data_IF_070979526556
#
_entry.id   IF_070979526556
#
_cell.length_a   1.000
_cell.length_b   1.000
_cell.length_c   1.000
_cell.angle_alpha   90.00
_cell.angle_beta   90.00
_cell.angle_gamma   90.00
#
_symmetry.space_group_name_H-M   'P 1'
#
loop_
_entity.id
_entity.type
_entity.pdbx_description
1 polymer ?
#
# COMPACT_ATOMS: atom_id res chain seq x y z
N UNK A 1 -0.93 25.49 20.71
CA UNK A 1 -0.22 24.06 20.79
C UNK A 1 1.18 24.26 21.24
N UNK A 2 1.75 23.36 22.41
CA UNK A 2 3.07 23.73 23.17
C UNK A 2 3.92 23.04 22.21
N UNK A 3 5.20 23.17 21.83
CA UNK A 3 6.04 22.80 21.06
C UNK A 3 6.48 21.28 21.67
N UNK A 4 7.03 20.90 20.98
CA UNK A 4 7.34 19.32 21.22
C UNK A 4 9.21 19.31 22.00
N UNK A 5 9.49 20.63 22.49
CA UNK A 5 10.52 20.92 23.38
C UNK A 5 9.87 20.92 24.64
N UNK A 6 8.79 22.26 24.61
CA UNK A 6 7.70 22.48 25.95
C UNK A 6 7.12 20.51 26.35
N UNK A 7 6.82 20.48 25.39
CA UNK A 7 6.37 18.81 26.05
C UNK A 7 7.27 18.04 26.38
N UNK A 8 8.26 17.69 26.04
CA UNK A 8 9.90 17.40 26.62
C UNK A 8 9.84 17.45 27.95
N UNK A 9 9.79 18.60 28.07
CA UNK A 9 10.60 19.69 29.37
C UNK A 9 9.58 18.91 30.31
N UNK A 10 8.37 18.97 30.41
CA UNK A 10 7.23 18.97 30.99
C UNK A 10 7.04 17.44 31.06
N UNK A 11 7.61 16.72 30.15
CA UNK A 11 7.33 14.82 30.76
C UNK A 11 8.76 14.57 31.60
N UNK A 12 9.58 14.96 31.41
CA UNK A 12 11.17 14.73 32.40
C UNK A 12 10.94 15.83 33.84
N UNK A 13 10.49 17.02 34.14
CA UNK A 13 9.81 17.26 35.27
C UNK A 13 8.61 16.81 35.94
N UNK A 14 7.77 16.03 35.26
CA UNK A 14 7.28 15.09 35.88
C UNK A 14 7.53 14.08 36.34
N UNK A 15 8.52 13.24 35.79
CA UNK A 15 9.01 12.11 36.37
C UNK A 15 8.73 10.82 35.39
N UNK A 16 7.41 11.29 34.31
CA UNK A 16 6.98 10.24 33.31
C UNK A 16 8.61 9.71 32.35
N UNK A 17 9.10 10.76 31.88
CA UNK A 17 10.30 10.23 31.23
C UNK A 17 11.38 10.92 31.84
N UNK A 18 12.49 10.02 32.81
CA UNK A 18 13.95 9.82 32.67
C UNK A 18 15.06 10.08 31.94
N UNK A 19 16.16 10.50 32.41
CA UNK A 19 17.37 10.86 31.95
C UNK A 19 17.99 9.18 31.46
N UNK A 20 17.50 8.57 32.44
CA UNK A 20 17.77 7.07 31.84
C UNK A 20 17.37 6.27 30.72
N UNK A 21 15.67 6.77 30.61
CA UNK A 21 15.33 6.21 29.30
C UNK A 21 15.25 6.43 28.40
N UNK A 22 15.94 8.26 28.42
CA UNK A 22 16.38 8.76 27.43
C UNK A 22 17.77 8.25 26.69
N UNK A 23 18.53 7.75 27.62
CA UNK A 23 19.76 7.05 27.50
C UNK A 23 19.49 5.61 26.82
N UNK A 24 18.69 5.15 27.21
CA UNK A 24 19.12 3.68 26.65
C UNK A 24 17.73 3.75 25.24
N UNK A 25 17.16 4.34 25.19
CA UNK A 25 16.54 4.94 23.90
C UNK A 25 17.52 5.16 23.08
N UNK A 26 18.24 6.11 23.16
CA UNK A 26 19.66 6.40 22.20
C UNK A 26 20.76 5.39 22.02
N UNK A 27 20.81 4.68 22.94
CA UNK A 27 21.62 3.17 22.74
C UNK A 27 21.18 2.53 21.89
N UNK A 28 19.68 2.36 22.06
CA UNK A 28 19.14 1.22 21.01
C UNK A 28 19.33 1.88 19.78
N UNK A 29 18.69 3.03 19.72
CA UNK A 29 18.72 3.37 18.22
C UNK A 29 20.35 3.67 17.37
N UNK A 30 21.23 4.43 18.37
CA UNK A 30 22.75 4.06 17.74
C UNK A 30 23.19 2.66 17.14
N UNK A 31 22.74 1.74 17.82
CA UNK A 31 22.73 -0.04 17.77
C UNK A 31 21.95 -0.02 16.51
N UNK A 32 20.89 -0.35 16.32
CA UNK A 32 19.95 -0.04 15.34
C UNK A 32 20.83 0.58 14.00
N UNK A 33 21.49 1.65 14.13
CA UNK A 33 22.45 2.32 12.86
C UNK A 33 23.69 2.30 12.95
N UNK A 34 24.41 0.72 13.73
CA UNK A 34 25.78 0.50 13.91
C UNK A 34 26.72 1.92 14.01
N UNK A 35 26.29 2.61 14.54
CA UNK A 35 27.22 3.75 15.80
C UNK A 35 27.40 3.21 16.83
N UNK A 36 28.38 3.51 17.70
CA UNK A 36 28.57 3.72 18.89
C UNK A 36 27.94 4.21 19.97
N UNK A 37 27.08 2.90 20.71
CA UNK A 37 26.23 3.19 21.60
C UNK A 37 26.23 3.54 22.84
N UNK A 38 26.89 4.46 22.89
CA UNK A 38 27.45 5.06 24.35
C UNK A 38 26.14 5.90 25.14
N UNK A 39 24.76 6.05 24.45
CA UNK A 39 23.72 6.55 24.77
C UNK A 39 23.33 8.24 24.54
N UNK A 40 24.63 8.48 24.62
CA UNK A 40 24.42 10.17 24.20
C UNK A 40 24.41 10.83 22.81
N UNK A 41 23.37 11.77 22.91
CA UNK A 41 22.69 12.09 21.16
C UNK A 41 23.90 13.40 21.00
N UNK A 42 25.33 13.19 20.80
CA UNK A 42 26.32 13.79 20.33
C UNK A 42 26.49 14.03 18.96
N UNK A 43 27.60 14.47 18.12
CA UNK A 43 27.32 15.33 16.80
C UNK A 43 27.53 14.12 16.19
N UNK A 44 28.06 12.93 16.55
CA UNK A 44 27.61 11.54 15.08
C UNK A 44 26.39 11.17 15.45
N UNK A 45 25.78 10.94 16.52
CA UNK A 45 24.52 10.61 16.68
C UNK A 45 23.70 11.18 15.96
N UNK A 46 23.67 12.54 15.74
CA UNK A 46 22.71 13.89 15.43
C UNK A 46 23.13 14.05 14.05
N UNK A 47 24.47 13.29 13.77
CA UNK A 47 24.43 13.75 12.30
C UNK A 47 23.99 12.34 11.35
N UNK A 48 24.01 11.19 11.99
CA UNK A 48 23.74 10.01 11.68
C UNK A 48 21.89 10.03 11.36
N UNK A 49 21.30 10.54 13.00
CA UNK A 49 19.99 11.28 12.66
C UNK A 49 19.41 11.54 11.58
N UNK A 50 20.17 13.03 11.53
CA UNK A 50 20.05 13.79 9.99
C UNK A 50 19.90 12.96 8.79
N UNK A 51 20.71 12.35 8.74
CA UNK A 51 21.06 11.09 7.61
C UNK A 51 20.00 10.23 7.43
N UNK A 52 19.47 9.79 8.74
CA UNK A 52 18.15 8.91 8.59
C UNK A 52 16.98 9.13 8.43
N UNK A 53 16.86 10.54 9.17
CA UNK A 53 15.25 11.30 8.88
C UNK A 53 15.28 12.05 7.75
N UNK A 54 16.64 12.67 6.88
CA UNK A 54 16.54 13.33 6.25
C UNK A 54 17.12 12.94 4.86
N UNK A 55 17.83 11.69 4.64
CA UNK A 55 18.19 11.37 3.42
C UNK A 55 18.24 9.62 3.35
N UNK A 56 17.32 8.91 4.45
CA UNK A 56 17.24 7.50 3.46
C UNK A 56 16.09 7.17 2.80
N UNK A 57 15.53 8.33 2.20
CA UNK A 57 14.93 8.04 0.83
C UNK A 57 13.47 8.13 1.21
N UNK A 58 13.31 7.71 2.85
CA UNK A 58 11.36 6.83 3.00
C UNK A 58 10.65 8.43 3.32
N UNK A 59 9.49 7.81 2.29
CA UNK A 59 8.73 9.38 2.19
C UNK A 59 7.03 8.39 3.14
N UNK A 60 6.60 9.40 3.48
CA UNK A 60 5.27 9.48 4.35
C UNK A 60 3.89 9.83 3.68
N UNK A 61 4.32 11.37 2.26
CA UNK A 61 3.29 11.19 1.82
C UNK A 61 3.41 10.50 0.24
N UNK A 62 2.30 9.67 0.88
CA UNK A 62 2.25 8.89 -0.91
C UNK A 62 1.16 9.14 -1.99
N UNK A 63 0.49 10.73 -1.89
CA UNK A 63 -0.28 11.13 -2.64
C UNK A 63 -1.92 10.40 -2.70
N UNK A 64 -2.00 9.85 -1.63
CA UNK A 64 -3.34 9.20 -1.72
C UNK A 64 -4.11 9.52 0.07
N UNK A 65 -3.99 10.09 0.58
CA UNK A 65 -4.98 10.65 2.11
C UNK A 65 -5.69 9.53 2.18
N UNK A 66 -6.52 9.80 1.37
CA UNK A 66 -7.57 8.78 1.75
C UNK A 66 -7.39 7.43 1.85
N UNK A 67 -6.55 6.96 0.90
CA UNK A 67 -6.08 5.45 1.41
C UNK A 67 -5.39 5.28 2.95
N UNK A 68 -4.57 6.34 2.99
CA UNK A 68 -3.84 6.71 4.40
C UNK A 68 -5.00 6.07 5.17
N UNK A 69 -5.52 7.58 5.17
CA UNK A 69 -7.12 7.62 6.64
C UNK A 69 -7.40 6.00 6.85
N UNK A 70 -7.62 5.64 5.83
CA UNK A 70 -8.56 4.56 5.79
C UNK A 70 -8.49 3.11 5.77
N UNK A 71 -6.93 2.88 5.64
CA UNK A 71 -6.16 1.24 5.33
C UNK A 71 -5.07 1.62 6.10
N UNK A 72 -4.47 3.46 7.21
CA UNK A 72 -3.62 2.94 7.70
C UNK A 72 -2.10 3.21 6.37
N UNK A 73 -1.58 4.28 7.16
CA UNK A 73 -0.36 5.13 6.60
C UNK A 73 1.19 4.57 7.05
N UNK A 74 1.83 4.77 5.67
CA UNK A 74 3.27 3.73 5.71
C UNK A 74 4.53 4.46 5.10
N UNK A 75 5.33 4.29 5.99
CA UNK A 75 6.72 4.93 5.27
C UNK A 75 7.39 3.91 4.07
N UNK A 76 7.82 4.89 3.06
CA UNK A 76 7.69 3.82 1.43
C UNK A 76 9.04 4.72 1.15
N UNK A 77 9.88 4.23 0.52
CA UNK A 77 10.94 4.48 -0.39
C UNK A 77 10.61 4.00 -1.86
N UNK A 78 10.74 5.29 -2.79
CA UNK A 78 10.53 5.50 -4.10
C UNK A 78 11.83 4.30 -4.75
N UNK A 79 11.48 3.41 -6.35
CA UNK A 79 12.53 3.37 -6.63
C UNK A 79 12.73 3.90 -8.31
N UNK A 80 13.68 3.76 -8.80
CA UNK A 80 13.93 4.55 -10.27
C UNK A 80 13.08 3.68 -11.10
N UNK A 81 12.48 2.58 -11.02
CA UNK A 81 11.85 1.67 -11.84
C UNK A 81 10.34 1.59 -11.33
N UNK A 82 9.77 2.77 -10.61
CA UNK A 82 8.74 3.02 -10.31
C UNK A 82 8.05 2.32 -9.25
N UNK A 83 8.67 1.08 -8.90
CA UNK A 83 8.70 0.48 -7.81
C UNK A 83 8.66 1.38 -6.26
N UNK A 84 8.22 0.77 -5.08
CA UNK A 84 8.55 0.94 -3.93
C UNK A 84 8.81 0.09 -2.56
N UNK A 85 9.36 0.38 -1.96
CA UNK A 85 9.83 -0.46 -0.82
C UNK A 85 9.27 0.10 0.10
N UNK A 86 8.12 -0.58 1.01
CA UNK A 86 6.74 0.06 1.65
C UNK A 86 7.91 -0.55 3.27
N UNK A 87 6.96 -0.09 4.54
CA UNK A 87 7.51 -0.93 5.40
C UNK A 87 7.35 -2.06 5.69
N UNK A 88 8.00 -2.82 6.33
CA UNK A 88 7.40 -4.55 6.59
C UNK A 88 7.07 -4.75 7.33
N UNK A 89 6.82 -3.90 8.47
CA UNK A 89 6.31 -3.84 9.63
C UNK A 89 4.85 -3.63 9.17
N UNK A 90 4.56 -3.09 8.66
CA UNK A 90 3.07 -2.59 8.16
C UNK A 90 2.55 -3.21 7.46
N UNK A 91 3.63 -3.96 6.29
CA UNK A 91 2.96 -5.08 5.37
C UNK A 91 2.35 -6.19 6.22
N UNK A 92 3.64 -6.54 7.15
CA UNK A 92 3.25 -7.84 8.17
C UNK A 92 2.27 -7.78 9.06
N UNK A 93 1.38 -6.07 9.20
CA UNK A 93 0.44 -6.04 9.95
C UNK A 93 -1.13 -6.13 9.46
N UNK A 94 -0.94 -6.09 8.01
CA UNK A 94 -1.87 -5.42 7.31
C UNK A 94 -2.37 -6.11 5.92
N UNK A 95 -1.30 -6.85 5.32
CA UNK A 95 -1.26 -7.82 4.40
C UNK A 95 -1.85 -9.01 4.58
N UNK A 96 -2.62 -10.04 4.31
CA UNK A 96 -2.65 -11.39 4.58
C UNK A 96 -2.87 -11.79 2.99
N UNK A 97 -2.30 -12.97 3.21
CA UNK A 97 -2.94 -14.24 2.06
C UNK A 97 -3.90 -14.55 2.13
N UNK A 98 -4.82 -15.06 0.91
CA UNK A 98 -6.05 -15.66 1.04
C UNK A 98 -5.59 -16.60 -0.36
N UNK A 99 -6.62 -17.55 0.20
CA UNK A 99 -6.76 -18.68 -1.15
C UNK A 99 -7.85 -18.67 -1.86
N UNK A 100 -8.42 -18.42 -3.45
CA UNK A 100 -9.58 -18.28 -3.84
C UNK A 100 -10.66 -19.51 -4.11
N UNK A 101 -11.56 -19.79 -4.55
CA UNK A 101 -11.86 -20.61 -5.02
C UNK A 101 -11.32 -21.44 -5.96
N UNK A 102 -10.59 -20.89 -6.77
CA UNK A 102 -10.03 -21.49 -7.96
C UNK A 102 -8.17 -22.34 -7.76
N UNK A 103 -8.52 -22.00 -6.61
CA UNK A 103 -6.90 -22.25 -5.62
C UNK A 103 -5.35 -21.20 -6.18
N UNK A 104 -6.36 -20.18 -6.16
CA UNK A 104 -5.06 -19.12 -6.40
C UNK A 104 -4.69 -18.77 -5.01
N UNK A 105 -3.60 -18.42 -5.06
CA UNK A 105 -3.27 -17.43 -3.54
C UNK A 105 -2.84 -16.47 -3.87
N UNK A 106 -3.79 -14.84 -3.55
CA UNK A 106 -3.43 -13.62 -3.75
C UNK A 106 -3.24 -13.08 -2.43
N UNK A 107 -2.66 -12.04 -2.30
CA UNK A 107 -2.13 -11.04 -0.90
C UNK A 107 -2.79 -9.65 -1.39
N UNK A 108 -3.74 -9.30 0.00
CA UNK A 108 -4.74 -8.47 0.20
C UNK A 108 -4.37 -7.64 1.61
N UNK A 109 -4.87 -6.38 1.59
CA UNK A 109 -5.34 -5.95 2.84
C UNK A 109 -6.37 -6.40 3.50
N UNK A 110 -6.00 -6.78 5.01
CA UNK A 110 -7.21 -7.94 6.05
C UNK A 110 -8.62 -7.29 5.51
N UNK A 111 -8.43 -6.10 5.73
CA UNK A 111 -10.08 -5.23 5.47
C UNK A 111 -10.86 -5.53 3.92
N UNK A 112 -10.68 -5.92 3.57
CA UNK A 112 -11.06 -6.11 2.34
C UNK A 112 -10.69 -7.58 2.11
N UNK A 113 -9.98 -8.42 2.34
CA UNK A 113 -9.94 -9.91 1.94
C UNK A 113 -11.33 -10.60 1.97
N UNK A 114 -11.94 -10.65 2.81
CA UNK A 114 -13.20 -10.97 3.32
C UNK A 114 -14.21 -11.00 1.85
N UNK A 115 -14.62 -9.60 2.09
CA UNK A 115 -15.13 -9.24 0.73
C UNK A 115 -14.65 -9.73 -0.76
N UNK A 116 -13.54 -9.65 -1.05
CA UNK A 116 -12.58 -9.82 -2.53
C UNK A 116 -12.79 -11.20 -2.40
N UNK A 117 -12.59 -12.18 -1.44
CA UNK A 117 -13.09 -13.85 -1.52
C UNK A 117 -14.28 -14.12 -2.04
N UNK A 118 -14.98 -13.66 -1.25
CA UNK A 118 -16.67 -14.07 -1.67
C UNK A 118 -17.19 -12.96 -2.71
N UNK A 119 -17.29 -11.56 -3.17
CA UNK A 119 -17.34 -10.91 -4.44
C UNK A 119 -16.54 -11.90 -5.24
N UNK A 120 -15.51 -12.43 -5.54
CA UNK A 120 -14.70 -13.07 -6.99
C UNK A 120 -15.44 -14.34 -6.82
N UNK A 121 -16.11 -15.24 -5.68
CA UNK A 121 -16.82 -16.40 -6.04
C UNK A 121 -18.14 -16.13 -6.86
N UNK A 122 -18.78 -15.14 -6.40
CA UNK A 122 -20.06 -14.86 -6.38
C UNK A 122 -19.81 -14.52 -8.38
N UNK A 123 -19.13 -13.57 -8.53
CA UNK A 123 -18.85 -12.68 -9.66
C UNK A 123 -18.62 -13.67 -11.00
N UNK A 124 -17.60 -14.98 -10.51
CA UNK A 124 -17.50 -16.23 -11.35
C UNK A 124 -18.51 -16.92 -11.85
N UNK A 125 -19.67 -16.99 -10.24
CA UNK A 125 -20.58 -17.86 -10.66
C UNK A 125 -21.85 -17.16 -11.63
N UNK A 126 -22.40 -15.76 -11.29
CA UNK A 126 -23.48 -15.08 -11.92
C UNK A 126 -22.63 -15.03 -13.58
N UNK A 127 -21.34 -15.09 -13.61
CA UNK A 127 -21.33 -14.20 -14.94
C UNK A 127 -20.49 -16.02 -15.98
N UNK A 128 -19.93 -16.29 -15.67
CA UNK A 128 -19.46 -17.89 -16.50
C UNK A 128 -18.04 -17.10 -16.22
N UNK A 129 -17.74 -16.19 -16.56
CA UNK A 129 -16.15 -15.55 -16.96
C UNK A 129 -15.25 -15.76 -15.18
N UNK A 130 -14.38 -16.62 -15.49
CA UNK A 130 -13.38 -16.97 -14.31
C UNK A 130 -11.93 -16.46 -15.05
N UNK A 131 -11.70 -15.23 -14.44
CA UNK A 131 -10.33 -14.61 -14.66
C UNK A 131 -8.93 -15.47 -14.44
N UNK A 132 -7.99 -15.48 -15.47
CA UNK A 132 -6.68 -16.68 -15.40
C UNK A 132 -5.60 -16.32 -14.58
N UNK A 133 -5.26 -14.54 -14.29
CA UNK A 133 -4.72 -13.72 -13.69
C UNK A 133 -4.93 -12.67 -12.87
N UNK A 134 -5.24 -12.80 -11.71
CA UNK A 134 -5.55 -12.08 -10.48
C UNK A 134 -4.21 -11.35 -9.73
N UNK A 135 -4.01 -10.33 -10.52
CA UNK A 135 -2.65 -9.39 -9.34
C UNK A 135 -3.30 -8.10 -8.59
N UNK A 136 -2.73 -8.30 -7.21
CA UNK A 136 -3.47 -7.56 -6.20
C UNK A 136 -2.09 -6.85 -5.59
N UNK A 137 -1.85 -7.44 -4.78
CA UNK A 137 -0.85 -6.77 -3.67
C UNK A 137 0.46 -6.40 -4.52
N UNK A 138 0.75 -5.07 -5.35
CA UNK A 138 1.91 -4.48 -5.89
C UNK A 138 2.25 -3.15 -5.13
N UNK A 139 3.53 -3.32 -4.73
CA UNK A 139 4.32 -2.09 -3.96
C UNK A 139 4.81 -1.05 -5.02
N UNK A 140 4.23 -0.47 -5.50
CA UNK A 140 4.45 0.72 -6.42
C UNK A 140 3.30 1.80 -7.07
N UNK A 141 4.28 2.73 -7.82
CA UNK A 141 4.18 4.23 -7.82
C UNK A 141 2.92 3.92 -9.24
N UNK A 142 1.57 5.17 -9.40
CA UNK A 142 0.61 5.03 -10.11
C UNK A 142 1.69 4.89 -11.82
N UNK A 143 1.16 4.10 -12.82
CA UNK A 143 1.83 4.10 -13.70
C UNK A 143 3.17 3.70 -13.86
N UNK A 144 3.29 3.09 -12.88
CA UNK A 144 5.35 2.57 -12.43
C UNK A 144 5.89 3.91 -12.67
N UNK A 145 5.38 5.05 -12.42
CA UNK A 145 6.10 6.41 -12.74
C UNK A 145 6.54 6.77 -11.02
N UNK A 146 8.01 6.77 -10.72
CA UNK A 146 8.09 7.36 -9.46
C UNK A 146 7.77 8.94 -9.03
N UNK A 147 7.48 9.84 -9.94
CA UNK A 147 7.08 11.17 -10.00
C UNK A 147 5.30 11.23 -9.50
N UNK A 148 4.83 10.42 -9.55
CA UNK A 148 3.63 9.51 -9.25
C UNK A 148 3.09 9.17 -7.43
N UNK A 149 1.71 9.65 -7.41
CA UNK A 149 1.27 9.04 -5.86
C UNK A 149 1.46 7.52 -6.28
N UNK A 150 1.37 6.53 -4.94
CA UNK A 150 1.62 5.35 -4.87
C UNK A 150 -0.08 4.68 -5.85
N UNK A 151 0.71 3.57 -6.16
CA UNK A 151 -0.81 3.18 -6.83
C UNK A 151 -1.71 2.32 -5.53
N UNK A 152 -3.34 2.18 -5.57
CA UNK A 152 -3.83 1.95 -4.77
C UNK A 152 -2.96 -0.02 -4.10
N UNK A 153 -2.50 -0.65 -5.32
CA UNK A 153 -1.84 -1.90 -5.35
C UNK A 153 -1.24 -1.94 -3.96
N UNK A 154 -0.46 -0.47 -3.52
CA UNK A 154 0.58 -0.54 -2.59
C UNK A 154 -0.03 -0.61 -1.23
N UNK A 155 -1.25 -0.66 -0.98
CA UNK A 155 -2.18 -1.13 0.43
C UNK A 155 -2.87 -2.22 -0.21
N UNK A 156 -2.75 -3.05 -1.02
CA UNK A 156 -3.47 -4.24 -0.98
C UNK A 156 -4.61 -4.33 -1.51
N UNK A 157 -5.52 -3.08 -1.37
CA UNK A 157 -7.26 -2.66 -2.29
C UNK A 157 -7.22 -2.38 -3.41
N UNK A 158 -6.36 -2.96 -4.45
CA UNK A 158 -7.05 -2.85 -5.66
C UNK A 158 -6.60 -4.59 -6.21
N UNK A 159 -7.03 -4.53 -7.80
CA UNK A 159 -6.83 -5.70 -8.29
C UNK A 159 -6.71 -5.26 -9.62
N UNK A 160 -6.22 -6.44 -10.37
CA UNK A 160 -6.14 -6.15 -11.86
C UNK A 160 -6.44 -7.68 -12.09
N UNK A 161 -7.79 -7.88 -13.50
CA UNK A 161 -7.93 -8.97 -13.54
C UNK A 161 -7.64 -9.41 -15.40
N UNK A 162 -6.86 -10.33 -15.36
CA UNK A 162 -6.25 -10.66 -16.98
C UNK A 162 -5.67 -9.58 -17.50
N UNK A 163 -4.73 -8.76 -17.64
CA UNK A 163 -4.31 -7.45 -17.86
C UNK A 163 -4.35 -7.09 -19.68
N UNK A 164 -3.70 -8.74 -20.22
CA UNK A 164 -3.57 -8.75 -21.55
C UNK A 164 -5.33 -8.60 -22.13
N UNK A 165 -5.93 -8.82 -21.60
CA UNK A 165 -7.44 -9.49 -21.98
C UNK A 165 -8.66 -8.36 -21.73
N UNK A 166 -7.67 -7.64 -20.80
CA UNK A 166 -8.66 -6.44 -20.10
C UNK A 166 -7.70 -5.27 -20.41
N UNK A 167 -7.41 -4.63 -21.31
CA UNK A 167 -5.98 -3.42 -21.38
C UNK A 167 -6.48 -2.43 -20.90
N UNK A 168 -6.51 -1.38 -20.53
CA UNK A 168 -6.29 0.41 -20.64
C UNK A 168 -6.43 0.82 -22.21
N UNK A 169 -7.96 0.96 -22.04
CA UNK A 169 -8.46 1.73 -23.18
C UNK A 169 -9.84 1.25 -23.77
N UNK A 170 -9.99 0.00 -22.70
CA UNK A 170 -11.14 -0.75 -23.10
C UNK A 170 -11.02 -1.38 -23.90
N UNK A 171 -9.92 -1.99 -25.43
CA UNK A 171 -9.92 -2.81 -26.48
C UNK A 171 -8.84 -3.47 -26.28
N UNK A 172 -9.20 -4.46 -26.78
CA UNK A 172 -7.99 -6.03 -26.87
C UNK A 172 -7.52 -5.42 -28.32
N UNK A 173 -6.06 -4.78 -28.20
CA UNK A 173 -4.95 -4.29 -29.32
C UNK A 173 -4.59 -5.08 -30.46
N UNK A 174 -5.01 -6.73 -30.20
CA UNK A 174 -4.69 -7.99 -31.34
C UNK A 174 -5.71 -8.02 -31.94
N UNK A 175 -7.32 -7.57 -31.75
CA UNK A 175 -8.48 -7.81 -32.20
C UNK A 175 -9.63 -6.61 -32.16
N UNK A 176 -9.15 -5.49 -31.73
CA UNK A 176 -10.05 -4.24 -31.50
C UNK A 176 -10.82 -4.55 -31.09
N UNK A 177 -11.62 -5.83 -30.72
CA UNK A 177 -12.85 -6.20 -29.38
C UNK A 177 -12.92 -5.93 -28.50
N UNK A 178 -14.15 -4.94 -27.79
CA UNK A 178 -14.62 -5.05 -25.94
C UNK A 178 -13.22 -5.62 -25.76
N UNK A 179 -12.92 -5.40 -24.11
CA UNK A 179 -12.29 -5.69 -22.84
C UNK A 179 -13.44 -7.67 -22.72
N UNK A 180 -12.97 -8.52 -21.99
CA UNK A 180 -13.35 -9.17 -21.74
C UNK A 180 -14.44 -8.96 -20.58
N UNK A 181 -14.11 -8.19 -19.53
CA UNK A 181 -14.91 -7.83 -18.54
C UNK A 181 -16.01 -6.62 -19.11
N UNK A 182 -15.87 -5.99 -19.85
CA UNK A 182 -16.53 -5.28 -20.93
C UNK A 182 -17.91 -6.67 -21.58
N UNK A 183 -17.22 -7.63 -21.86
CA UNK A 183 -18.72 -8.86 -22.28
C UNK A 183 -18.76 -9.57 -21.30
N UNK A 184 -18.56 -9.36 -19.78
CA UNK A 184 -19.14 -9.92 -18.98
C UNK A 184 -19.29 -8.90 -18.05
N UNK A 185 -20.64 -8.41 -17.88
CA UNK A 185 -20.91 -7.27 -17.37
C UNK A 185 -21.06 -7.51 -15.74
N UNK A 186 -22.27 -9.18 -15.76
CA UNK A 186 -22.58 -9.55 -14.30
C UNK A 186 -21.51 -9.45 -13.57
N UNK A 187 -20.00 -10.23 -13.61
CA UNK A 187 -18.83 -9.58 -13.06
C UNK A 187 -18.70 -8.56 -12.69
N UNK A 188 -18.86 -7.38 -13.36
CA UNK A 188 -18.21 -6.16 -12.81
C UNK A 188 -19.31 -5.52 -11.71
N UNK A 189 -20.97 -6.11 -12.18
CA UNK A 189 -21.90 -5.29 -11.23
C UNK A 189 -21.39 -5.93 -10.28
N UNK A 190 -21.03 -6.87 -9.96
CA UNK A 190 -21.38 -7.94 -8.90
C UNK A 190 -20.13 -7.21 -7.98
N UNK A 191 -18.95 -7.10 -8.60
CA UNK A 191 -17.65 -5.92 -7.95
C UNK A 191 -18.55 -4.94 -6.94
N UNK A 192 -19.11 -4.35 -8.59
CA UNK A 192 -19.41 -3.00 -8.20
C UNK A 192 -20.48 -2.67 -6.96
N UNK A 193 -21.50 -4.07 -6.95
CA UNK A 193 -22.43 -4.27 -5.69
C UNK A 193 -22.30 -4.61 -4.36
N UNK A 194 -20.80 -5.15 -4.47
CA UNK A 194 -20.01 -5.23 -3.46
C UNK A 194 -18.83 -4.05 -3.21
N UNK A 195 -19.20 -3.18 -3.46
CA UNK A 195 -18.30 -1.77 -3.11
C UNK A 195 -17.07 -1.74 -3.60
N UNK A 196 -16.73 -2.24 -4.77
CA UNK A 196 -15.39 -2.21 -5.40
C UNK A 196 -16.02 -0.99 -6.42
N UNK A 197 -14.84 -0.38 -6.36
CA UNK A 197 -15.02 1.01 -8.29
C UNK A 197 -14.03 0.05 -9.50
N UNK A 198 -15.01 0.09 -10.62
CA UNK A 198 -14.39 -0.56 -11.88
C UNK A 198 -13.78 0.42 -12.59
N UNK A 199 -12.22 0.65 -12.94
CA UNK A 199 -11.62 1.41 -13.31
C UNK A 199 -12.16 1.95 -15.03
N UNK A 200 -12.75 0.67 -15.46
CA UNK A 200 -13.14 0.97 -16.49
C UNK A 200 -14.76 1.94 -16.71
N UNK A 201 -14.87 2.49 -15.83
CA UNK A 201 -15.78 4.10 -15.57
C UNK A 201 -15.41 4.62 -15.75
N UNK A 202 -14.09 5.14 -15.36
CA UNK A 202 -13.19 6.25 -15.24
C UNK A 202 -13.22 6.96 -17.05
N UNK A 203 -12.65 8.05 -16.95
CA UNK A 203 -12.60 9.01 -18.07
C UNK A 203 -11.35 8.37 -18.78
N UNK A 204 -10.05 7.68 -18.25
CA UNK A 204 -9.05 7.05 -18.66
C UNK A 204 -9.48 5.61 -18.28
N UNK A 205 -10.02 4.85 -18.71
CA UNK A 205 -10.41 3.42 -19.11
C UNK A 205 -9.49 2.66 -18.13
N UNK A 206 -9.57 1.61 -17.21
CA UNK A 206 -8.84 0.74 -17.12
C UNK A 206 -9.44 -0.32 -16.92
N UNK A 207 -9.76 -0.77 -17.61
CA UNK A 207 -10.58 -2.45 -17.69
C UNK A 207 -10.15 -3.09 -16.91
N UNK A 208 -8.99 -3.86 -16.32
CA UNK A 208 -8.57 -4.83 -15.41
C UNK A 208 -9.00 -4.36 -14.30
N UNK A 209 -9.06 -3.15 -13.95
CA UNK A 209 -8.56 -2.43 -12.47
C UNK A 209 -9.81 -2.26 -11.81
N UNK A 210 -9.89 -2.86 -10.80
CA UNK A 210 -10.80 -2.87 -9.41
C UNK A 210 -10.16 -2.52 -8.04
N UNK A 211 -10.82 -1.28 -7.31
CA UNK A 211 -10.18 -0.68 -6.01
C UNK A 211 -11.35 -0.67 -5.02
N UNK A 212 -11.49 -0.37 -4.20
CA UNK A 212 -11.78 -0.53 -3.05
C UNK A 212 -11.75 0.98 -2.25
N UNK A 213 -12.61 1.95 -2.63
CA UNK A 213 -12.58 3.17 -1.65
C UNK A 213 -13.43 3.49 -0.16
#
# INVERSE_FOLDING_TARGET
MSSAKEYNEKQLESGLLTTEHITEMTKLWQEEHGISSDGYFGPKTAGTFAESTDNDGWRTDSGREWAEKKFGAFRFKSLPSGRAKVSPKWVKENIVTVTLHTGKRVRLHKDVAENFVNTFKSACEASGYTPKSVQTFVTRHTLWNPKKSLSCHSWGIAIDFDPPKNPMGGKIKSTGKPSLLRQNMEFVEAFESAGWTWGGRWRMKDDMHFEMR
#
